data_IF_609557555260
#
_entry.id   IF_609557555260
#
_cell.length_a   1.000
_cell.length_b   1.000
_cell.length_c   1.000
_cell.angle_alpha   90.00
_cell.angle_beta   90.00
_cell.angle_gamma   90.00
#
_symmetry.space_group_name_H-M   'P 1'
#
loop_
_entity.id
_entity.type
_entity.pdbx_description
1 polymer ?
#
# COMPACT_ATOMS: atom_id res chain seq x y z
N UNK A 1 -27.93 6.97 -13.53
CA UNK A 1 -27.17 7.75 -12.95
C UNK A 1 -26.21 8.59 -13.46
N UNK A 2 -25.75 8.45 -14.45
CA UNK A 2 -25.23 9.50 -15.52
C UNK A 2 -25.82 9.34 -16.85
N UNK A 3 -27.14 8.76 -17.20
CA UNK A 3 -27.66 8.94 -17.94
C UNK A 3 -28.37 10.51 -17.79
N UNK A 4 -28.75 10.81 -16.73
CA UNK A 4 -29.30 12.10 -16.44
C UNK A 4 -28.69 13.29 -16.30
N UNK A 5 -27.45 13.76 -16.62
CA UNK A 5 -26.80 14.91 -16.48
C UNK A 5 -26.04 15.48 -17.57
N UNK A 6 -26.02 16.63 -17.96
CA UNK A 6 -26.09 17.46 -18.68
C UNK A 6 -25.18 17.87 -19.63
N UNK A 7 -23.68 17.23 -18.67
CA UNK A 7 -22.97 16.56 -18.90
C UNK A 7 -21.68 15.20 -18.77
N UNK A 8 -22.51 14.71 -20.08
CA UNK A 8 -22.20 12.68 -20.32
C UNK A 8 -20.43 12.67 -19.34
N UNK A 9 -20.57 11.99 -18.17
CA UNK A 9 -19.17 11.54 -17.76
C UNK A 9 -19.06 10.14 -18.21
N UNK A 10 -17.90 10.09 -19.11
CA UNK A 10 -17.22 9.16 -19.63
C UNK A 10 -16.61 8.22 -18.56
N UNK A 11 -17.56 7.37 -18.42
CA UNK A 11 -16.94 6.09 -17.77
C UNK A 11 -15.79 5.01 -18.02
N UNK A 12 -14.64 5.61 -18.50
CA UNK A 12 -13.16 4.52 -18.64
C UNK A 12 -13.56 3.03 -17.88
N UNK A 13 -14.12 1.72 -18.08
CA UNK A 13 -13.76 0.63 -17.38
C UNK A 13 -12.16 0.48 -17.65
N UNK A 14 -11.22 1.06 -16.98
CA UNK A 14 -9.86 0.49 -16.93
C UNK A 14 -9.66 -0.71 -16.23
N UNK A 15 -10.46 -1.96 -16.50
CA UNK A 15 -10.43 -3.10 -16.11
C UNK A 15 -8.97 -3.36 -14.59
N UNK A 16 -7.87 -3.05 -15.93
CA UNK A 16 -6.65 -3.82 -15.48
C UNK A 16 -6.50 -2.29 -14.34
N UNK A 17 -6.54 -1.35 -15.16
CA UNK A 17 -5.67 -0.52 -13.99
C UNK A 17 -6.47 -0.08 -12.40
N UNK A 18 -7.94 -1.07 -12.88
CA UNK A 18 -8.59 -1.31 -11.12
C UNK A 18 -8.17 -2.43 -10.68
N UNK A 19 -7.34 -3.20 -11.18
CA UNK A 19 -6.95 -4.23 -10.74
C UNK A 19 -5.35 -4.23 -9.74
N UNK A 20 -4.36 -3.33 -10.27
CA UNK A 20 -2.91 -3.11 -9.67
C UNK A 20 -3.93 -1.84 -8.42
N UNK A 21 -4.94 -1.28 -8.40
CA UNK A 21 -5.02 -0.56 -7.47
C UNK A 21 -5.34 -1.56 -6.32
N UNK A 22 -6.55 -1.67 -6.92
CA UNK A 22 -7.17 -2.74 -5.92
C UNK A 22 -6.12 -3.91 -4.95
N UNK A 23 -5.67 -4.41 -5.73
CA UNK A 23 -4.20 -5.30 -5.36
C UNK A 23 -3.22 -4.78 -4.27
N UNK A 24 -2.99 -3.17 -4.47
CA UNK A 24 -2.32 -2.56 -3.06
C UNK A 24 -3.06 -2.62 -2.29
N UNK A 25 -4.55 -1.97 -2.42
CA UNK A 25 -5.13 -1.61 -1.31
C UNK A 25 -5.66 -2.87 -0.50
N UNK A 26 -5.72 -4.26 -1.05
CA UNK A 26 -5.61 -5.68 -0.55
C UNK A 26 -5.22 -5.86 0.88
N UNK A 27 -3.61 -5.53 0.59
CA UNK A 27 -2.80 -5.72 1.51
C UNK A 27 -2.89 -5.07 3.02
N UNK A 28 -3.39 -3.77 2.76
CA UNK A 28 -3.47 -2.69 4.22
C UNK A 28 -5.03 -3.32 4.36
N UNK A 29 -6.15 -3.54 3.78
CA UNK A 29 -7.16 -4.18 3.91
C UNK A 29 -7.34 -5.27 4.92
N UNK A 30 -6.00 -5.96 4.49
CA UNK A 30 -6.20 -7.08 5.27
C UNK A 30 -5.14 -7.13 6.48
N UNK A 31 -4.33 -6.58 6.60
CA UNK A 31 -4.29 -6.15 8.37
C UNK A 31 -4.29 -4.86 8.75
N UNK A 32 -5.73 -3.82 8.75
CA UNK A 32 -6.10 -3.06 9.08
C UNK A 32 -7.47 -3.48 9.70
N UNK A 33 -7.69 -4.69 8.71
CA UNK A 33 -9.64 -4.99 8.92
C UNK A 33 -9.70 -6.31 10.75
N UNK A 34 -8.74 -6.80 11.10
CA UNK A 34 -8.93 -7.19 12.46
C UNK A 34 -8.73 -6.03 13.48
N UNK A 35 -8.42 -5.10 12.92
CA UNK A 35 -8.16 -4.13 13.90
C UNK A 35 -9.02 -3.02 14.04
N UNK A 36 -9.78 -2.26 15.03
CA UNK A 36 -10.21 -1.68 16.13
C UNK A 36 -10.29 0.40 15.16
N UNK A 37 -9.81 0.15 14.01
CA UNK A 37 -9.31 1.22 13.69
C UNK A 37 -8.44 2.08 14.04
N UNK A 38 -7.77 3.25 13.63
CA UNK A 38 -6.58 3.94 14.27
C UNK A 38 -7.20 5.19 14.77
N UNK A 39 -6.58 5.27 16.17
CA UNK A 39 -7.20 6.49 17.11
C UNK A 39 -6.98 7.69 16.33
N UNK A 40 -6.04 7.48 15.70
CA UNK A 40 -5.43 9.33 15.21
C UNK A 40 -4.65 9.29 13.82
N UNK A 41 -4.87 10.15 12.77
CA UNK A 41 -3.97 10.34 11.70
C UNK A 41 -2.94 9.77 12.34
N UNK A 42 -1.70 10.80 12.46
CA UNK A 42 -0.32 10.32 12.63
C UNK A 42 0.04 8.27 12.95
N UNK A 43 -0.70 7.93 13.69
CA UNK A 43 -0.65 6.36 13.97
C UNK A 43 -0.81 5.78 12.66
N UNK A 44 -1.73 6.26 11.90
CA UNK A 44 -2.42 5.62 11.18
C UNK A 44 -1.24 5.83 9.65
N UNK A 45 -0.75 6.38 9.63
CA UNK A 45 0.36 7.29 9.42
C UNK A 45 2.12 6.52 9.01
N UNK A 46 2.00 5.80 10.27
CA UNK A 46 3.04 4.88 10.47
C UNK A 46 3.03 3.90 10.54
N UNK A 47 1.69 3.22 10.90
CA UNK A 47 1.24 2.08 10.99
C UNK A 47 1.43 1.31 9.20
N UNK A 48 0.75 2.73 8.52
CA UNK A 48 0.92 2.07 6.71
C UNK A 48 1.76 2.65 6.30
N UNK A 49 2.64 2.78 6.43
CA UNK A 49 4.05 3.38 6.30
C UNK A 49 5.43 1.85 6.69
N UNK A 50 5.02 1.80 7.52
CA UNK A 50 5.48 0.28 7.87
C UNK A 50 5.19 -1.01 7.04
N UNK A 51 4.04 -1.56 7.24
CA UNK A 51 3.20 -2.01 5.87
C UNK A 51 3.97 -2.30 4.91
N UNK A 52 4.08 -1.03 4.31
CA UNK A 52 4.33 -1.17 2.93
C UNK A 52 5.62 -1.30 2.89
N UNK A 53 6.28 -1.25 3.50
CA UNK A 53 7.92 -1.11 3.58
C UNK A 53 7.85 -1.85 3.87
N UNK A 54 7.35 -3.10 4.47
CA UNK A 54 7.61 -4.32 4.73
C UNK A 54 7.06 -5.19 3.57
N UNK A 55 6.43 -4.59 2.53
CA UNK A 55 5.74 -5.17 1.60
C UNK A 55 7.29 -4.90 0.61
N UNK A 56 7.40 -3.73 0.59
CA UNK A 56 9.45 -3.46 -0.54
C UNK A 56 9.79 -4.25 0.06
N UNK A 57 10.40 -4.87 1.20
CA UNK A 57 11.10 -5.37 1.59
C UNK A 57 10.92 -7.07 0.71
N UNK A 58 9.91 -7.55 1.27
CA UNK A 58 8.82 -8.63 0.54
C UNK A 58 9.04 -9.17 -0.83
N UNK A 59 8.84 -8.09 -1.58
CA UNK A 59 9.01 -7.94 -2.72
C UNK A 59 10.44 -7.55 -3.57
N UNK A 60 11.49 -7.54 -2.95
CA UNK A 60 12.89 -7.50 -2.89
C UNK A 60 13.22 -6.17 -3.95
N UNK A 61 12.05 -5.02 -3.53
CA UNK A 61 12.32 -3.66 -3.84
C UNK A 61 13.57 -2.62 -4.12
N UNK A 62 14.12 -3.24 -2.48
CA UNK A 62 15.07 -2.59 -2.15
C UNK A 62 16.48 -2.62 -2.57
N UNK A 63 16.66 -1.87 -3.02
CA UNK A 63 17.94 -1.81 -4.09
C UNK A 63 19.28 -1.31 -3.19
N UNK A 64 19.58 -2.71 -2.92
CA UNK A 64 20.30 -2.44 -1.40
C UNK A 64 22.19 -2.78 -2.49
N UNK A 65 22.59 -1.60 -2.07
CA UNK A 65 24.14 -1.81 -3.19
C UNK A 65 25.40 -2.61 -2.87
N UNK A 66 24.65 -3.29 -0.95
CA UNK A 66 26.19 -4.30 -0.58
C UNK A 66 25.70 -5.51 -1.52
N UNK A 67 26.74 -6.21 -1.28
CA UNK A 67 26.65 -7.68 -1.68
C UNK A 67 26.48 -8.66 -1.32
N UNK A 68 25.84 -8.59 0.13
CA UNK A 68 25.43 -9.44 0.99
C UNK A 68 23.71 -8.63 1.58
N UNK A 69 22.20 -9.57 0.70
CA UNK A 69 21.18 -9.13 1.33
C UNK A 69 20.67 -9.64 3.19
N UNK A 70 20.69 -7.97 3.67
CA UNK A 70 20.37 -8.49 4.81
C UNK A 70 19.12 -9.09 5.05
N UNK A 71 18.95 -9.38 6.23
CA UNK A 71 17.41 -10.03 6.56
C UNK A 71 16.58 -8.88 6.67
N UNK A 72 15.34 -9.46 6.11
CA UNK A 72 14.08 -8.66 6.50
C UNK A 72 14.12 -7.65 7.66
N UNK A 73 14.22 -8.26 8.68
CA UNK A 73 14.17 -7.37 9.93
C UNK A 73 15.11 -6.46 10.07
N UNK A 74 16.34 -6.61 9.38
CA UNK A 74 17.65 -5.56 9.26
C UNK A 74 17.19 -4.23 8.61
N UNK A 75 16.81 -4.82 7.04
CA UNK A 75 16.29 -3.62 5.65
C UNK A 75 15.14 -2.79 6.98
N UNK A 76 14.17 -3.47 7.63
CA UNK A 76 13.22 -2.99 8.03
C UNK A 76 13.98 -1.89 9.35
N UNK A 77 14.51 -2.05 10.31
CA UNK A 77 15.18 -1.28 11.21
C UNK A 77 16.46 -0.73 10.61
N UNK A 78 16.70 -0.39 9.74
CA UNK A 78 17.74 0.70 9.05
C UNK A 78 17.15 1.87 7.96
N UNK A 79 15.63 1.53 7.90
CA UNK A 79 14.25 2.42 7.41
C UNK A 79 13.61 2.78 7.93
N UNK A 80 13.12 2.09 9.27
CA UNK A 80 12.17 2.83 10.10
C UNK A 80 13.00 3.99 11.04
N UNK A 81 12.09 5.35 10.47
CA UNK A 81 13.13 6.38 11.16
C UNK A 81 12.10 6.16 12.73
#
# INVERSE_FOLDING_TARGET
MNAERETPIKIRQAKYLKNIVEQGHRAIKRRTRPMLGFHDFPCARILLSGIELMHMIAKGQMKDARKLKPSAARQFYSLAM
#
